data_IF_699491548653
#
_entry.id   IF_699491548653
#
_cell.length_a   1.000
_cell.length_b   1.000
_cell.length_c   1.000
_cell.angle_alpha   90.00
_cell.angle_beta   90.00
_cell.angle_gamma   90.00
#
_symmetry.space_group_name_H-M   'P 1'
#
loop_
_entity.id
_entity.type
_entity.pdbx_description
1 polymer ?
#
# COMPACT_ATOMS: atom_id res chain seq x y z
N UNK A 1 -8.92 -13.52 1.45
CA UNK A 1 -10.78 -13.41 1.95
C UNK A 1 -11.43 -14.80 1.81
N UNK A 2 -10.18 -15.52 0.53
CA UNK A 2 -11.07 -17.01 0.62
C UNK A 2 -10.80 -17.99 1.14
N UNK A 3 -9.74 -17.52 2.30
CA UNK A 3 -9.48 -18.46 3.40
C UNK A 3 -10.13 -18.12 4.90
N UNK A 4 -10.51 -19.12 5.84
CA UNK A 4 -11.17 -18.70 6.85
C UNK A 4 -10.15 -18.29 7.69
N UNK A 5 -10.84 -18.54 9.24
CA UNK A 5 -9.60 -18.24 10.23
C UNK A 5 -8.84 -19.37 10.56
N UNK A 6 -9.09 -20.19 10.56
CA UNK A 6 -7.87 -21.42 10.58
C UNK A 6 -7.55 -22.10 8.87
N UNK A 7 -8.31 -21.12 8.10
CA UNK A 7 -6.72 -21.35 6.64
C UNK A 7 -7.24 -22.42 6.06
N UNK A 8 -8.48 -22.53 5.88
CA UNK A 8 -9.84 -23.21 5.44
C UNK A 8 -10.07 -22.54 3.52
N UNK A 9 -9.61 -23.15 2.60
CA UNK A 9 -10.06 -22.61 1.48
C UNK A 9 -12.07 -22.77 1.51
N UNK A 10 -12.75 -21.78 1.47
CA UNK A 10 -14.35 -22.10 1.32
C UNK A 10 -14.82 -20.51 1.33
N UNK A 11 -15.94 -20.32 1.08
CA UNK A 11 -16.98 -18.90 0.84
C UNK A 11 -17.47 -19.10 2.07
N UNK A 12 -16.82 -18.27 3.42
CA UNK A 12 -17.37 -17.78 4.33
C UNK A 12 -17.68 -16.10 4.63
N UNK A 13 -18.20 -15.51 3.42
CA UNK A 13 -18.36 -14.30 3.04
C UNK A 13 -20.06 -14.46 2.88
N UNK A 14 -20.85 -13.25 3.39
CA UNK A 14 -21.76 -13.04 2.71
C UNK A 14 -21.82 -12.54 1.45
N UNK A 15 -22.64 -13.29 0.28
CA UNK A 15 -23.07 -12.30 -0.73
C UNK A 15 -22.63 -10.73 -1.44
N UNK A 16 -23.51 -10.05 -0.21
CA UNK A 16 -23.42 -8.73 0.00
C UNK A 16 -22.04 -8.20 0.60
N UNK A 17 -20.98 -8.55 1.10
CA UNK A 17 -19.74 -8.57 1.24
C UNK A 17 -19.05 -8.70 0.64
N UNK A 18 -18.72 -9.73 -0.17
CA UNK A 18 -17.99 -10.16 -1.49
C UNK A 18 -18.45 -9.08 -2.82
N UNK A 19 -19.57 -8.66 -2.91
CA UNK A 19 -20.25 -7.85 -3.91
C UNK A 19 -19.69 -6.28 -3.87
N UNK A 20 -19.56 -5.75 -2.16
CA UNK A 20 -19.53 -4.58 -1.98
C UNK A 20 -17.52 -4.72 -1.57
N UNK A 21 -16.84 -5.68 -1.53
CA UNK A 21 -15.10 -5.62 -1.62
C UNK A 21 -14.90 -5.88 -2.65
N UNK A 22 -15.14 -6.42 -3.72
CA UNK A 22 -15.20 -6.64 -5.68
C UNK A 22 -15.25 -5.18 -5.95
N UNK A 23 -16.29 -4.68 -5.77
CA UNK A 23 -16.67 -2.75 -5.89
C UNK A 23 -15.27 -2.05 -5.65
N UNK A 24 -14.91 -2.52 -4.46
CA UNK A 24 -13.65 -1.75 -3.38
C UNK A 24 -12.64 -1.85 -3.97
N UNK A 25 -12.19 -3.41 -4.40
CA UNK A 25 -11.02 -3.70 -5.19
C UNK A 25 -11.15 -2.98 -6.52
N UNK A 26 -11.86 -2.98 -7.33
CA UNK A 26 -12.14 -2.49 -8.69
C UNK A 26 -11.55 -0.86 -8.72
N UNK A 27 -12.26 -0.34 -7.58
CA UNK A 27 -11.01 1.13 -7.43
C UNK A 27 -10.14 1.52 -7.29
N UNK A 28 -9.38 0.00 -6.63
CA UNK A 28 -7.43 0.01 -6.69
C UNK A 28 -6.99 -0.61 -7.68
N UNK A 29 -7.79 -1.54 -8.36
CA UNK A 29 -7.47 -2.00 -9.88
C UNK A 29 -7.28 -0.51 -10.72
N UNK A 30 -8.81 0.02 -10.81
CA UNK A 30 -8.62 1.48 -11.97
C UNK A 30 -7.15 2.44 -11.42
N UNK A 31 -7.32 2.78 -10.44
CA UNK A 31 -6.11 3.52 -9.62
C UNK A 31 -5.00 3.19 -9.87
N UNK A 32 -4.78 2.05 -10.23
CA UNK A 32 -2.99 1.70 -10.58
C UNK A 32 -2.64 1.71 -11.55
N UNK A 33 -3.89 0.78 -12.72
CA UNK A 33 -3.81 0.98 -13.76
C UNK A 33 -3.59 2.14 -14.90
N UNK A 34 -3.93 3.31 -14.69
CA UNK A 34 -3.88 4.35 -14.70
C UNK A 34 -2.23 5.12 -14.67
N UNK A 35 -1.09 4.58 -13.45
CA UNK A 35 -0.41 4.96 -13.32
C UNK A 35 1.12 4.47 -14.47
N UNK A 36 1.44 5.28 -15.42
CA UNK A 36 3.03 5.48 -16.78
C UNK A 36 3.51 4.84 -15.65
N UNK A 37 4.58 4.08 -16.03
CA UNK A 37 5.78 3.82 -15.34
C UNK A 37 6.95 4.66 -15.93
N UNK A 38 7.46 5.44 -15.34
CA UNK A 38 8.47 5.94 -16.13
C UNK A 38 9.98 5.62 -16.65
N UNK A 39 9.89 5.91 -17.45
CA UNK A 39 11.54 4.94 -18.03
C UNK A 39 11.12 3.48 -18.91
N UNK A 40 9.76 3.73 -19.14
CA UNK A 40 8.97 2.33 -19.82
C UNK A 40 7.71 2.57 -21.03
N UNK A 41 7.66 1.43 -21.27
CA UNK A 41 6.17 1.74 -22.14
C UNK A 41 5.04 1.68 -21.53
N UNK A 42 5.13 0.77 -20.26
CA UNK A 42 4.26 0.32 -19.79
C UNK A 42 3.49 0.90 -18.17
N UNK A 43 2.36 0.38 -18.03
CA UNK A 43 1.64 0.89 -17.08
C UNK A 43 1.39 0.05 -15.96
N UNK A 44 1.30 0.12 -14.53
CA UNK A 44 0.98 -1.17 -13.91
C UNK A 44 -0.33 -1.73 -14.06
N UNK A 45 0.12 -3.44 -13.65
CA UNK A 45 -1.00 -4.00 -13.29
C UNK A 45 -1.86 -4.21 -12.47
N UNK A 46 -3.07 -3.70 -12.21
CA UNK A 46 -3.83 -3.22 -11.41
C UNK A 46 -4.17 -4.71 -10.73
N UNK A 47 -4.71 -5.21 -11.60
CA UNK A 47 -5.06 -6.79 -11.35
C UNK A 47 -4.08 -7.37 -10.77
N UNK A 48 -2.67 -7.95 -11.44
CA UNK A 48 -1.56 -8.52 -10.79
C UNK A 48 -0.93 -7.96 -9.30
N UNK A 49 -1.20 -7.08 -9.36
CA UNK A 49 -0.83 -5.83 -7.79
C UNK A 49 -1.93 -5.87 -6.97
N UNK A 50 -3.21 -6.37 -6.96
CA UNK A 50 -3.95 -5.99 -6.30
C UNK A 50 -3.86 -6.69 -4.88
N UNK A 51 -3.54 -7.61 -4.77
CA UNK A 51 -3.44 -8.25 -2.76
C UNK A 51 -2.41 -7.07 -2.88
N UNK A 52 -1.39 -7.02 -2.98
CA UNK A 52 -0.52 -6.09 -2.71
C UNK A 52 -0.82 -4.70 -2.09
N UNK A 53 -1.30 -3.79 -3.40
CA UNK A 53 -1.97 -2.67 -3.36
C UNK A 53 -3.19 -2.86 -2.31
N UNK A 54 -4.22 -3.50 -2.08
CA UNK A 54 -4.73 -3.20 -0.65
C UNK A 54 -3.96 -3.77 0.56
N UNK A 55 -2.86 -4.32 0.30
CA UNK A 55 -2.20 -4.50 1.62
C UNK A 55 -1.86 -3.42 1.96
N UNK A 56 -1.14 -2.46 0.72
CA UNK A 56 -0.24 -1.43 1.64
C UNK A 56 -1.28 -0.03 1.86
N UNK A 57 -2.38 0.01 0.96
CA UNK A 57 -2.98 1.09 1.37
C UNK A 57 -4.05 0.81 2.96
N UNK A 58 -4.32 -0.26 3.37
CA UNK A 58 -4.51 -1.11 4.49
C UNK A 58 -3.83 -0.83 5.58
N UNK A 59 -2.81 -1.19 5.24
CA UNK A 59 -1.50 -0.71 6.17
C UNK A 59 -1.09 0.07 6.82
N UNK A 60 -1.14 1.50 5.93
CA UNK A 60 -0.91 2.45 6.20
C UNK A 60 -1.70 3.16 6.78
N UNK A 61 -2.81 2.73 6.17
CA UNK A 61 -3.94 3.63 7.08
C UNK A 61 -4.09 3.15 8.48
N UNK A 62 -3.83 1.93 8.58
CA UNK A 62 -4.20 1.17 10.10
C UNK A 62 -2.81 1.85 11.36
N UNK A 63 -1.65 1.74 10.63
CA UNK A 63 -0.61 1.80 11.32
C UNK A 63 -1.08 3.31 11.87
N UNK A 64 -1.05 4.22 10.50
CA UNK A 64 -1.31 5.55 11.00
C UNK A 64 -2.39 6.09 12.13
N UNK A 65 -3.46 5.08 12.35
CA UNK A 65 -4.45 5.24 13.01
C UNK A 65 -3.90 4.91 14.63
N UNK A 66 -3.46 3.79 14.25
CA UNK A 66 -2.80 2.94 15.68
C UNK A 66 -1.65 4.59 16.39
N UNK A 67 -0.91 4.91 15.48
CA UNK A 67 0.09 6.37 15.71
C UNK A 67 -1.08 6.91 16.49
N UNK A 68 -1.88 7.75 15.64
CA UNK A 68 -3.18 8.76 16.75
C UNK A 68 -3.38 7.88 17.61
N UNK A 69 -3.50 6.94 18.10
CA UNK A 69 -4.07 6.17 19.39
C UNK A 69 -3.10 6.07 20.47
N UNK A 70 -1.97 6.14 19.89
CA UNK A 70 -0.77 5.92 21.02
C UNK A 70 -0.58 7.60 21.14
N UNK A 71 -0.81 8.43 20.55
CA UNK A 71 -0.62 9.90 20.76
C UNK A 71 -1.49 10.44 21.45
N UNK A 72 -2.49 10.22 21.63
CA UNK A 72 -3.85 10.66 22.01
C UNK A 72 -3.74 9.73 23.68
N UNK A 73 -3.12 8.39 23.91
CA UNK A 73 -2.93 7.75 25.58
C UNK A 73 -1.64 8.55 26.01
N UNK A 74 -0.56 8.87 25.32
CA UNK A 74 1.37 8.94 26.09
C UNK A 74 1.36 10.48 25.85
N UNK A 75 0.32 11.59 25.02
CA UNK A 75 0.63 12.67 24.43
C UNK A 75 1.67 12.64 23.50
N UNK A 76 2.05 13.64 23.29
CA UNK A 76 2.81 14.42 22.15
C UNK A 76 4.32 13.77 22.52
N UNK A 77 5.01 13.39 20.99
CA UNK A 77 6.08 12.82 21.10
C UNK A 77 7.03 14.24 20.81
N UNK A 78 8.90 14.53 21.35
CA UNK A 78 9.49 15.44 21.47
C UNK A 78 9.90 14.84 19.72
N UNK A 79 10.46 16.55 19.04
CA UNK A 79 10.58 16.33 17.78
C UNK A 79 12.08 15.73 17.54
N UNK A 80 12.63 15.28 15.88
CA UNK A 80 13.75 14.72 15.91
C UNK A 80 14.43 15.82 15.75
N UNK A 81 15.59 16.10 15.87
CA UNK A 81 16.54 17.04 16.64
C UNK A 81 17.01 17.29 14.85
N UNK A 82 17.08 18.50 14.27
CA UNK A 82 17.75 18.62 13.11
C UNK A 82 16.72 18.31 12.09
N UNK A 83 15.41 17.83 12.16
CA UNK A 83 14.20 18.04 11.14
C UNK A 83 12.66 18.30 12.07
N UNK A 84 12.87 19.33 12.73
CA UNK A 84 12.45 20.10 13.38
C UNK A 84 11.02 21.28 12.36
N UNK A 85 11.78 20.93 11.17
CA UNK A 85 10.40 21.40 10.34
C UNK A 85 9.47 20.62 9.96
N UNK A 86 9.83 19.72 10.31
CA UNK A 86 8.72 18.64 9.78
C UNK A 86 7.78 18.07 11.55
N UNK A 87 6.72 17.58 11.92
CA UNK A 87 5.56 17.20 12.13
C UNK A 87 5.83 16.07 12.75
N UNK A 88 5.43 15.65 13.80
CA UNK A 88 5.53 14.14 13.75
C UNK A 88 4.64 13.23 13.19
N UNK A 89 3.00 13.45 12.34
CA UNK A 89 2.71 13.10 11.06
C UNK A 89 3.39 13.34 10.17
N UNK A 90 3.99 13.94 10.08
CA UNK A 90 4.56 14.34 8.69
C UNK A 90 6.06 13.04 8.53
N UNK A 91 6.44 13.01 9.80
CA UNK A 91 7.39 12.21 10.07
C UNK A 91 7.74 10.87 9.87
N UNK A 92 5.86 10.56 10.39
CA UNK A 92 5.70 9.26 10.02
C UNK A 92 5.43 9.00 8.82
N UNK A 93 4.78 9.60 7.51
CA UNK A 93 4.71 9.51 6.38
C UNK A 93 6.07 9.72 5.95
N UNK A 94 6.87 10.45 6.15
CA UNK A 94 8.10 10.70 5.74
C UNK A 94 8.93 9.42 5.68
N UNK A 95 9.18 8.45 6.74
CA UNK A 95 9.07 7.22 7.51
C UNK A 95 8.65 5.86 6.17
N UNK A 96 7.46 6.06 6.20
CA UNK A 96 6.96 5.45 5.15
C UNK A 96 7.14 5.56 3.68
N UNK A 97 7.75 6.49 3.49
CA UNK A 97 8.08 6.65 2.00
C UNK A 97 9.54 6.72 1.75
N UNK A 98 10.69 6.66 3.32
CA UNK A 98 11.93 6.34 2.95
C UNK A 98 12.08 5.13 3.18
N UNK A 99 11.45 3.79 3.29
CA UNK A 99 11.06 2.24 3.62
C UNK A 99 11.04 1.77 1.55
N UNK A 100 10.45 2.64 1.08
CA UNK A 100 10.65 2.82 -0.43
C UNK A 100 11.75 2.83 -1.14
N UNK A 101 12.48 3.69 -0.72
CA UNK A 101 13.76 4.06 -1.57
C UNK A 101 14.21 3.03 -2.05
N UNK A 102 14.20 2.76 -3.14
CA UNK A 102 14.38 2.32 -4.10
C UNK A 102 15.35 2.52 -5.40
N UNK A 103 16.33 2.06 -5.91
CA UNK A 103 16.71 2.46 -7.74
C UNK A 103 16.82 1.05 -8.73
N UNK A 104 16.34 0.81 -9.34
CA UNK A 104 16.48 -0.30 -10.33
C UNK A 104 17.32 0.00 -12.02
N UNK A 105 17.73 -0.90 -12.49
CA UNK A 105 17.81 -0.85 -13.77
C UNK A 105 16.36 -1.38 -14.72
N UNK A 106 16.49 -0.25 -15.97
CA UNK A 106 15.33 -0.44 -16.61
C UNK A 106 14.93 -1.70 -17.39
N UNK A 107 15.69 -2.78 -16.91
CA UNK A 107 15.71 -3.99 -17.38
C UNK A 107 15.09 -4.78 -16.65
N UNK A 108 15.36 -4.66 -15.35
CA UNK A 108 14.57 -4.88 -14.18
C UNK A 108 13.21 -4.34 -13.76
N UNK A 109 12.95 -3.55 -13.96
CA UNK A 109 11.66 -2.27 -13.96
C UNK A 109 10.98 -3.03 -14.85
N UNK A 110 11.17 -3.41 -16.45
CA UNK A 110 10.25 -3.97 -16.88
C UNK A 110 9.56 -5.46 -16.33
N UNK A 111 10.91 -6.35 -15.71
CA UNK A 111 10.56 -7.47 -15.15
C UNK A 111 9.31 -7.62 -14.42
N UNK A 112 10.01 -6.66 -13.38
CA UNK A 112 9.54 -6.34 -12.27
C UNK A 112 7.51 -6.27 -12.66
N UNK A 113 7.43 -4.96 -13.30
CA UNK A 113 6.13 -5.36 -14.08
C UNK A 113 5.11 -5.96 -15.01
N UNK A 114 6.20 -6.71 -15.54
CA UNK A 114 5.08 -7.64 -16.17
C UNK A 114 4.84 -9.29 -15.12
N UNK A 115 5.87 -9.58 -13.80
CA UNK A 115 5.96 -10.60 -13.07
C UNK A 115 6.00 -10.56 -11.53
N UNK A 116 6.00 -9.52 -11.28
CA UNK A 116 6.01 -9.36 -9.39
C UNK A 116 4.47 -8.56 -9.09
N UNK A 117 3.89 -9.20 -7.86
CA UNK A 117 2.74 -9.01 -7.69
C UNK A 117 2.77 -7.82 -6.72
N UNK A 118 3.97 -6.95 -6.29
CA UNK A 118 3.98 -5.86 -6.34
C UNK A 118 3.98 -4.84 -6.90
N UNK A 119 3.62 -3.68 -6.72
CA UNK A 119 3.58 -2.32 -7.66
C UNK A 119 5.29 -2.11 -7.24
N UNK A 120 5.76 -1.32 -8.28
CA UNK A 120 7.10 -0.26 -8.07
C UNK A 120 6.95 0.29 -6.29
N UNK A 121 8.42 0.39 -6.32
CA UNK A 121 8.25 1.15 -4.96
C UNK A 121 7.76 2.38 -4.75
N UNK A 122 7.98 3.51 -6.21
CA UNK A 122 7.46 4.57 -6.31
C UNK A 122 6.22 4.71 -6.46
N UNK A 123 5.52 3.56 -6.12
CA UNK A 123 4.24 3.69 -6.35
C UNK A 123 3.22 3.35 -5.54
N UNK A 124 3.77 3.31 -4.27
CA UNK A 124 3.32 2.04 -3.29
C UNK A 124 3.42 3.29 -2.24
#
# INVERSE_FOLDING_TARGET
RQYDSIGNLREWWDADVKERFEERAQCIIDQYEKIDVPGTVLNISGELTLGENIADNGAIKQSYMAYKNYLRRHGKEKRIKGLEQFNNEQMFFLGYGLSYCENMTRTHLIYLLLSDNHSPSRTR
#
